data_IF_338506996286
#
_entry.id   IF_338506996286
#
_cell.length_a   1.000
_cell.length_b   1.000
_cell.length_c   1.000
_cell.angle_alpha   90.00
_cell.angle_beta   90.00
_cell.angle_gamma   90.00
#
_symmetry.space_group_name_H-M   'P 1'
#
loop_
_entity.id
_entity.type
_entity.pdbx_description
1 polymer ?
#
# COMPACT_ATOMS: atom_id res chain seq x y z
N UNK A 1 -30.50 10.98 -4.15
CA UNK A 1 -29.68 10.70 -2.65
C UNK A 1 -29.48 11.88 -2.41
N UNK A 2 -29.95 11.48 -0.81
CA UNK A 2 -29.31 12.71 0.42
C UNK A 2 -27.60 12.69 0.31
N UNK A 3 -27.24 14.44 0.21
CA UNK A 3 -25.69 14.57 0.28
C UNK A 3 -25.10 14.57 1.39
N UNK A 4 -24.01 14.15 1.70
CA UNK A 4 -23.60 13.60 3.08
C UNK A 4 -23.28 15.22 3.81
N UNK A 5 -23.69 15.01 4.62
CA UNK A 5 -23.80 16.41 5.73
C UNK A 5 -22.61 16.90 6.32
N UNK A 6 -22.54 18.12 6.36
CA UNK A 6 -20.79 18.77 6.54
C UNK A 6 -20.64 18.58 7.67
N UNK A 7 -19.23 18.70 8.17
CA UNK A 7 -18.36 18.29 8.63
C UNK A 7 -17.46 19.40 9.24
N UNK A 8 -16.76 19.70 10.57
CA UNK A 8 -15.95 20.83 10.84
C UNK A 8 -14.53 20.44 10.39
N UNK A 9 -13.62 21.26 9.84
CA UNK A 9 -12.71 21.07 9.72
C UNK A 9 -11.45 20.44 10.42
N UNK A 10 -10.73 19.76 9.95
CA UNK A 10 -9.70 18.94 11.16
C UNK A 10 -8.75 20.37 11.77
N UNK A 11 -8.73 21.34 11.01
CA UNK A 11 -7.22 22.13 10.88
C UNK A 11 -7.24 22.16 12.59
N UNK A 12 -6.43 22.37 13.48
CA UNK A 12 -6.62 23.04 14.87
C UNK A 12 -7.39 24.36 14.77
N UNK A 13 -7.96 24.41 15.85
CA UNK A 13 -9.31 26.03 15.81
C UNK A 13 -9.96 26.22 14.53
N UNK A 14 -9.71 25.29 13.70
CA UNK A 14 -10.75 25.79 12.87
C UNK A 14 -12.21 25.52 12.94
N UNK A 15 -13.45 26.35 13.39
CA UNK A 15 -14.66 26.17 13.30
C UNK A 15 -15.28 25.65 11.92
N UNK A 16 -14.53 25.92 10.97
CA UNK A 16 -16.12 26.01 9.48
C UNK A 16 -15.87 24.77 8.64
N UNK A 17 -17.32 24.46 8.56
CA UNK A 17 -17.69 23.39 7.87
C UNK A 17 -17.28 23.24 6.69
N UNK A 18 -16.65 21.81 6.34
CA UNK A 18 -16.50 21.77 5.04
C UNK A 18 -17.43 19.98 4.63
N UNK A 19 -16.96 19.87 3.19
CA UNK A 19 -17.41 18.67 2.98
C UNK A 19 -16.51 17.91 2.98
N UNK A 20 -15.63 18.22 3.20
CA UNK A 20 -13.99 17.48 2.73
C UNK A 20 -13.07 17.52 3.87
N UNK A 21 -12.57 16.86 4.05
CA UNK A 21 -11.01 17.03 5.45
C UNK A 21 -10.61 18.02 5.91
N UNK A 22 -10.67 19.52 5.01
CA UNK A 22 -10.22 20.26 5.47
C UNK A 22 -11.45 21.78 4.67
N UNK A 23 -11.51 22.87 5.05
CA UNK A 23 -12.06 23.75 4.58
C UNK A 23 -11.01 24.64 3.53
N UNK A 24 -11.63 25.24 2.55
CA UNK A 24 -11.30 25.97 1.10
C UNK A 24 -9.66 26.59 1.53
N UNK A 25 -9.90 27.33 3.20
CA UNK A 25 -8.63 27.46 3.77
C UNK A 25 -7.53 27.00 4.27
N UNK A 26 -8.20 25.69 4.35
CA UNK A 26 -6.95 24.74 4.65
C UNK A 26 -6.36 23.44 3.48
N UNK A 27 -7.24 23.74 2.44
CA UNK A 27 -7.14 22.97 1.16
C UNK A 27 -5.22 22.89 0.98
N UNK A 28 -4.20 23.68 0.95
CA UNK A 28 -3.09 23.51 1.17
C UNK A 28 -2.35 22.79 2.15
N UNK A 29 -3.26 22.40 3.28
CA UNK A 29 -2.12 21.24 4.17
C UNK A 29 -2.93 19.55 3.82
N UNK A 30 -3.47 19.23 2.90
CA UNK A 30 -3.74 18.78 2.00
C UNK A 30 -2.62 18.10 0.87
N UNK A 31 -2.55 19.23 0.17
CA UNK A 31 -1.15 19.42 -0.42
C UNK A 31 0.04 19.38 -0.06
N UNK A 32 -0.15 19.78 1.13
CA UNK A 32 1.63 19.63 1.91
C UNK A 32 1.57 18.04 2.50
N UNK A 33 0.88 17.37 2.98
CA UNK A 33 0.50 16.40 3.59
C UNK A 33 0.99 15.42 2.48
N UNK A 34 0.51 15.48 1.29
CA UNK A 34 0.89 14.44 0.17
C UNK A 34 1.93 14.71 -0.46
N UNK A 35 2.83 16.16 -0.28
CA UNK A 35 3.97 16.43 -0.70
C UNK A 35 4.44 16.06 0.42
N UNK A 36 4.55 15.65 1.67
CA UNK A 36 5.27 14.76 2.46
C UNK A 36 5.64 12.84 2.45
N UNK A 37 4.48 13.15 2.26
CA UNK A 37 4.17 11.26 1.94
C UNK A 37 5.28 10.98 0.70
N UNK A 38 4.81 11.87 -0.76
CA UNK A 38 5.69 11.57 -1.59
C UNK A 38 7.11 11.94 -1.86
N UNK A 39 7.59 12.64 -0.59
CA UNK A 39 9.09 12.70 -0.63
C UNK A 39 9.75 11.80 0.42
N UNK A 40 9.19 12.01 1.78
CA UNK A 40 9.83 11.63 2.61
C UNK A 40 9.57 9.37 2.89
N UNK A 41 7.97 8.80 1.93
CA UNK A 41 7.43 7.79 2.67
C UNK A 41 7.41 6.97 1.24
N UNK A 42 6.92 7.76 0.41
CA UNK A 42 6.71 7.00 -1.13
C UNK A 42 7.56 8.07 -2.25
N UNK A 43 8.88 6.86 -1.94
CA UNK A 43 9.39 7.43 -3.26
C UNK A 43 9.13 7.53 -5.07
N UNK A 44 9.30 8.69 -5.35
CA UNK A 44 8.94 8.46 -6.87
C UNK A 44 9.19 7.38 -7.33
N UNK A 45 10.18 6.75 -7.55
CA UNK A 45 10.89 5.56 -7.54
C UNK A 45 9.93 4.21 -7.72
N UNK A 46 9.25 4.31 -6.24
CA UNK A 46 8.71 3.14 -5.88
C UNK A 46 7.39 3.32 -6.95
N UNK A 47 6.28 3.92 -6.92
CA UNK A 47 5.19 4.37 -7.71
C UNK A 47 5.64 3.80 -9.12
N UNK A 48 6.44 4.60 -10.11
CA UNK A 48 6.91 4.48 -11.32
C UNK A 48 7.39 2.83 -11.28
N UNK A 49 7.97 2.33 -10.62
CA UNK A 49 8.02 0.96 -10.47
C UNK A 49 7.01 -0.27 -10.39
N UNK A 50 6.23 0.16 -9.32
CA UNK A 50 4.57 -0.60 -9.41
C UNK A 50 4.24 -0.94 -10.88
N UNK A 51 4.61 0.65 -11.86
CA UNK A 51 3.43 0.79 -13.30
C UNK A 51 4.56 0.51 -14.18
N UNK A 52 5.63 -0.09 -13.46
CA UNK A 52 6.60 -0.58 -14.84
C UNK A 52 6.19 -2.01 -15.43
N UNK A 53 6.26 -1.93 -16.51
CA UNK A 53 6.40 -3.11 -17.26
C UNK A 53 7.17 -4.44 -16.53
N UNK A 54 8.21 -4.53 -16.01
CA UNK A 54 8.87 -5.45 -15.52
C UNK A 54 8.47 -5.79 -14.14
N UNK A 55 7.42 -4.96 -13.59
CA UNK A 55 6.57 -5.26 -12.36
C UNK A 55 5.50 -6.54 -12.60
N UNK A 56 5.06 -5.63 -13.79
CA UNK A 56 3.39 -6.37 -14.21
C UNK A 56 4.18 -7.56 -14.75
N UNK A 57 4.95 -8.30 -15.48
CA UNK A 57 5.31 -9.72 -15.88
C UNK A 57 5.90 -10.08 -15.00
N UNK A 58 6.62 -9.45 -13.86
CA UNK A 58 7.28 -10.12 -12.35
C UNK A 58 6.12 -10.97 -11.66
N UNK A 59 5.13 -9.89 -11.49
CA UNK A 59 3.52 -10.48 -10.89
C UNK A 59 3.22 -11.60 -11.11
N UNK A 60 2.94 -11.37 -12.21
CA UNK A 60 1.68 -11.97 -13.49
C UNK A 60 3.29 -13.48 -13.29
N UNK A 61 4.71 -13.57 -13.67
CA UNK A 61 5.55 -14.71 -13.15
C UNK A 61 5.09 -15.51 -11.65
N UNK A 62 5.21 -14.54 -10.50
CA UNK A 62 4.73 -15.29 -9.25
C UNK A 62 3.35 -15.77 -8.57
N UNK A 63 2.67 -14.80 -9.60
CA UNK A 63 0.74 -15.57 -9.82
C UNK A 63 1.35 -17.12 -10.70
N UNK A 64 1.80 -17.26 -11.34
CA UNK A 64 1.82 -18.38 -12.10
C UNK A 64 2.40 -19.64 -11.22
N UNK A 65 3.74 -19.17 -10.53
CA UNK A 65 4.52 -19.87 -9.66
C UNK A 65 3.74 -20.19 -8.42
N UNK A 66 2.89 -19.69 -8.07
CA UNK A 66 1.95 -19.81 -6.87
C UNK A 66 0.71 -20.55 -6.87
N UNK A 67 0.54 -20.40 -8.27
CA UNK A 67 -0.75 -21.40 -8.83
C UNK A 67 -1.86 -20.84 -8.35
N UNK A 68 -1.55 -19.20 -8.16
CA UNK A 68 -2.63 -18.06 -7.91
C UNK A 68 -3.31 -18.00 -6.16
N UNK A 69 -2.38 -19.36 -5.31
CA UNK A 69 -2.73 -19.36 -3.93
C UNK A 69 -1.70 -18.59 -3.36
N UNK A 70 -2.48 -17.88 -1.88
CA UNK A 70 -1.71 -17.63 -0.89
C UNK A 70 -0.86 -18.23 -0.51
N UNK A 71 0.59 -18.21 -0.66
CA UNK A 71 1.34 -19.33 -0.36
C UNK A 71 1.76 -19.41 1.37
N UNK A 72 1.12 -18.32 1.91
CA UNK A 72 1.15 -18.21 3.66
C UNK A 72 -0.04 -19.51 4.24
N UNK A 73 -1.08 -19.38 3.77
CA UNK A 73 -2.51 -20.67 3.82
C UNK A 73 -2.30 -21.66 3.47
N UNK A 74 -1.70 -22.01 1.89
CA UNK A 74 -0.91 -22.97 1.78
C UNK A 74 -0.01 -23.41 2.31
N UNK A 75 0.80 -23.17 3.04
CA UNK A 75 2.07 -23.51 4.37
C UNK A 75 1.06 -23.94 5.81
N UNK A 76 -0.27 -23.60 5.88
CA UNK A 76 -0.90 -24.30 6.78
C UNK A 76 -2.01 -25.03 6.45
N UNK A 77 -2.17 -25.33 4.99
CA UNK A 77 -2.72 -26.76 4.73
C UNK A 77 -4.49 -26.14 3.84
N UNK A 78 -4.16 -24.71 4.42
CA UNK A 78 -5.25 -24.05 3.63
C UNK A 78 -5.43 -22.99 2.12
N UNK A 79 -5.83 -23.70 1.37
CA UNK A 79 -6.33 -23.35 0.03
C UNK A 79 -7.32 -22.16 0.19
N UNK A 80 -6.10 -21.37 -0.36
CA UNK A 80 -6.88 -19.07 -0.54
C UNK A 80 -6.19 -18.81 -1.55
N UNK A 81 -7.36 -18.36 -2.51
CA UNK A 81 -6.90 -17.42 -3.23
C UNK A 81 -6.12 -16.42 -3.28
N UNK A 82 -5.03 -16.00 -3.77
CA UNK A 82 -4.20 -14.80 -3.44
C UNK A 82 -4.03 -13.32 -4.54
N UNK A 83 -4.33 -12.64 -3.78
CA UNK A 83 -4.97 -11.52 -4.53
C UNK A 83 -3.71 -10.21 -5.15
N UNK A 84 -2.46 -10.17 -4.02
CA UNK A 84 -1.60 -9.00 -4.16
C UNK A 84 -0.13 -10.50 -4.15
N UNK A 85 0.73 -10.19 -5.14
CA UNK A 85 2.29 -10.29 -4.97
C UNK A 85 2.78 -9.27 -4.29
N UNK A 86 3.30 -9.62 -2.81
CA UNK A 86 4.14 -9.15 -1.67
C UNK A 86 5.84 -9.14 -1.70
N UNK A 87 6.42 -8.11 -1.13
CA UNK A 87 7.64 -8.18 -1.42
C UNK A 87 8.18 -8.52 0.46
N UNK A 88 8.78 -9.95 0.40
CA UNK A 88 9.09 -10.56 1.53
C UNK A 88 9.81 -9.59 2.31
N UNK A 89 10.47 -8.96 1.79
CA UNK A 89 11.42 -7.77 2.50
C UNK A 89 11.35 -6.55 1.60
N UNK A 90 10.69 -5.17 2.58
CA UNK A 90 9.78 -4.41 1.60
C UNK A 90 11.11 -3.64 0.90
N UNK A 91 10.10 -3.74 -0.58
CA UNK A 91 11.08 -2.56 -1.26
C UNK A 91 11.33 -1.12 -0.90
N UNK A 92 10.98 -0.65 0.31
CA UNK A 92 11.69 0.39 1.45
C UNK A 92 12.80 0.03 2.49
N UNK A 93 12.60 -0.72 2.23
CA UNK A 93 14.27 -1.74 3.06
C UNK A 93 15.42 -1.83 2.08
N UNK A 94 15.24 -3.08 1.20
CA UNK A 94 15.91 -3.66 0.47
C UNK A 94 15.36 -3.68 -1.33
N UNK A 95 16.27 -2.48 -1.93
CA UNK A 95 15.80 -1.90 -3.10
C UNK A 95 16.15 -2.59 -4.31
N UNK A 96 17.61 -3.40 -3.68
CA UNK A 96 18.38 -4.45 -4.90
C UNK A 96 17.57 -5.36 -5.14
N UNK A 97 16.39 -5.80 -4.03
CA UNK A 97 15.76 -7.48 -4.18
C UNK A 97 14.45 -6.83 -4.54
N UNK A 98 13.79 -5.99 -5.23
CA UNK A 98 12.86 -5.68 -5.88
C UNK A 98 11.95 -6.77 -6.94
N UNK A 99 12.64 -7.34 -7.56
CA UNK A 99 12.42 -8.18 -8.77
C UNK A 99 13.21 -9.44 -7.98
N UNK A 100 13.67 -9.51 -7.23
CA UNK A 100 14.02 -11.18 -6.83
C UNK A 100 13.24 -12.07 -6.53
N UNK A 101 12.98 -13.34 -7.37
CA UNK A 101 11.90 -14.18 -7.21
C UNK A 101 11.57 -14.84 -5.77
N UNK A 102 12.37 -15.32 -5.22
CA UNK A 102 12.94 -15.41 -4.01
C UNK A 102 12.58 -14.24 -3.03
N UNK A 103 12.33 -13.40 -3.10
CA UNK A 103 11.57 -11.98 -2.08
C UNK A 103 10.37 -11.29 -2.68
N UNK A 104 9.66 -12.16 -3.45
CA UNK A 104 8.32 -12.15 -3.71
C UNK A 104 7.11 -13.23 -3.22
N UNK A 105 6.39 -13.15 -2.77
CA UNK A 105 5.16 -13.75 -2.56
C UNK A 105 3.50 -13.64 -2.95
N UNK A 106 3.07 -14.66 -3.42
CA UNK A 106 1.50 -14.26 -3.74
C UNK A 106 0.63 -14.56 -2.86
N UNK A 107 0.21 -13.49 -1.89
CA UNK A 107 -0.83 -13.38 -1.22
C UNK A 107 -2.60 -12.94 -0.56
N UNK A 108 -2.72 -14.00 -0.13
CA UNK A 108 -4.49 -12.86 0.24
C UNK A 108 -4.30 -12.17 0.78
N UNK A 109 -5.55 -10.98 0.45
CA UNK A 109 -5.93 -10.05 1.89
C UNK A 109 -5.66 -9.90 2.82
N UNK A 110 -5.88 -10.74 3.45
CA UNK A 110 -5.63 -11.46 5.28
C UNK A 110 -4.62 -11.41 5.55
N UNK A 111 -3.55 -12.30 4.90
CA UNK A 111 -2.05 -12.52 5.07
C UNK A 111 -1.21 -10.91 4.35
N UNK A 112 -1.65 -10.56 4.04
CA UNK A 112 -0.62 -9.22 3.19
C UNK A 112 -1.11 -7.94 4.49
N UNK A 113 -2.24 -7.90 5.14
CA UNK A 113 -2.29 -6.99 6.01
C UNK A 113 -2.04 -7.51 7.34
N UNK A 114 -1.86 -8.33 7.55
CA UNK A 114 -1.09 -9.30 8.67
C UNK A 114 0.64 -8.82 8.65
N UNK A 115 0.84 -9.22 7.53
CA UNK A 115 2.76 -8.75 7.24
C UNK A 115 2.68 -7.34 7.02
N UNK A 116 1.80 -6.66 6.60
CA UNK A 116 2.13 -5.06 6.85
C UNK A 116 2.46 -4.72 8.04
N UNK A 117 1.64 -4.95 8.90
CA UNK A 117 1.20 -4.58 10.65
C UNK A 117 2.61 -4.92 11.02
N UNK A 118 3.17 -6.24 10.93
CA UNK A 118 4.10 -6.59 11.34
C UNK A 118 6.00 -5.94 10.56
N UNK A 119 5.58 -5.59 9.17
CA UNK A 119 6.51 -4.81 8.74
C UNK A 119 6.89 -3.22 9.42
N UNK A 120 5.51 -2.73 9.88
CA UNK A 120 5.45 -1.79 10.16
C UNK A 120 6.17 -1.92 11.77
N UNK A 121 5.69 -2.01 12.68
CA UNK A 121 6.53 -2.74 14.04
C UNK A 121 7.72 -3.13 14.12
N UNK A 122 8.59 -3.47 12.84
CA UNK A 122 9.64 -4.18 12.67
C UNK A 122 10.52 -2.69 12.28
N UNK A 123 9.65 -1.93 11.55
CA UNK A 123 10.56 -0.56 11.20
C UNK A 123 10.86 0.62 12.08
N UNK A 124 10.24 0.37 13.60
CA UNK A 124 10.29 0.99 14.48
C UNK A 124 11.39 1.00 15.42
#
# INVERSE_FOLDING_TARGET
>A
MPSKPMKPCVSPMCAALTRDKYCEKHQDKIQENTRYYDKYIRSKSSRSFYNSRLWKDMRELMFRRDHGLCVQCRSKGIIKIGDVVDHIIPIRVDWSRRIEPSNLQTLCHACHNKKTKEDEKNSK
#
